data_IF_586522129481
#
_entry.id   IF_586522129481
#
_cell.length_a   1.000
_cell.length_b   1.000
_cell.length_c   1.000
_cell.angle_alpha   90.00
_cell.angle_beta   90.00
_cell.angle_gamma   90.00
#
_symmetry.space_group_name_H-M   'P 1'
#
loop_
_entity.id
_entity.type
_entity.pdbx_description
1 polymer ?
#
# COMPACT_ATOMS: atom_id res chain seq x y z
N UNK A 1 22.37 0.68 -20.30
CA UNK A 1 20.90 1.16 -19.96
C UNK A 1 21.26 2.02 -18.84
N UNK A 2 20.30 3.35 -19.29
CA UNK A 2 20.86 4.68 -19.19
C UNK A 2 19.72 4.62 -18.19
N UNK A 3 20.47 5.08 -16.96
CA UNK A 3 19.74 5.68 -16.04
C UNK A 3 18.99 6.80 -15.63
N UNK A 4 18.01 7.80 -16.20
CA UNK A 4 17.34 8.58 -15.88
C UNK A 4 16.62 8.54 -13.86
N UNK A 5 16.75 10.05 -13.76
CA UNK A 5 17.16 10.81 -12.74
C UNK A 5 16.15 10.46 -11.52
N UNK A 6 16.87 9.81 -10.75
CA UNK A 6 16.77 9.30 -9.28
C UNK A 6 16.20 9.92 -8.31
N UNK A 7 16.34 11.24 -8.44
CA UNK A 7 15.54 12.31 -7.21
C UNK A 7 14.44 12.78 -6.98
N UNK A 8 13.44 12.69 -8.10
CA UNK A 8 11.85 12.92 -8.15
C UNK A 8 11.14 11.70 -7.96
N UNK A 9 11.52 10.40 -7.99
CA UNK A 9 11.06 9.54 -7.79
C UNK A 9 11.34 9.14 -6.45
N UNK A 10 12.20 9.67 -5.70
CA UNK A 10 12.52 9.16 -4.20
C UNK A 10 11.49 9.72 -3.58
N UNK A 11 10.86 11.24 -3.60
CA UNK A 11 9.99 12.51 -3.12
C UNK A 11 8.75 11.72 -3.02
N UNK A 12 8.55 11.25 -4.45
CA UNK A 12 7.29 10.50 -5.00
C UNK A 12 7.00 9.23 -3.63
N UNK A 13 7.98 8.40 -3.94
CA UNK A 13 7.85 7.44 -2.82
C UNK A 13 7.70 7.57 -1.80
N UNK A 14 8.61 8.26 -1.03
CA UNK A 14 8.51 9.01 0.15
C UNK A 14 6.90 9.16 0.88
N UNK A 15 6.70 10.07 -0.02
CA UNK A 15 4.86 10.16 0.03
C UNK A 15 4.09 9.45 -0.25
N UNK A 16 4.17 8.59 -1.20
CA UNK A 16 3.34 7.20 -1.28
C UNK A 16 3.80 6.36 0.02
N UNK A 17 4.83 6.04 0.82
CA UNK A 17 4.76 5.13 1.85
C UNK A 17 4.38 5.45 2.85
N UNK A 18 4.11 7.44 3.46
CA UNK A 18 3.85 8.14 4.23
C UNK A 18 2.07 7.66 4.61
N UNK A 19 1.15 7.41 3.04
CA UNK A 19 -0.07 7.39 2.86
C UNK A 19 -0.49 5.92 3.48
N UNK A 20 0.40 5.30 2.82
CA UNK A 20 0.26 3.61 2.94
C UNK A 20 0.44 3.20 4.64
N UNK A 21 1.83 3.77 5.02
CA UNK A 21 1.82 3.77 6.70
C UNK A 21 0.79 4.08 7.35
N UNK A 22 0.26 5.36 6.95
CA UNK A 22 -1.10 5.63 7.82
C UNK A 22 -2.39 5.17 7.93
N UNK A 23 -2.66 4.22 6.31
CA UNK A 23 -3.62 3.12 6.79
C UNK A 23 -3.27 1.97 7.30
N UNK A 24 -2.24 1.36 7.68
CA UNK A 24 -2.40 0.37 7.72
C UNK A 24 -2.44 0.65 9.14
N UNK A 25 -1.45 1.70 9.63
CA UNK A 25 -1.79 2.23 11.18
C UNK A 25 -3.47 2.23 11.57
N UNK A 26 -3.89 2.53 10.91
CA UNK A 26 -5.39 3.43 11.12
C UNK A 26 -6.07 1.72 11.44
N UNK A 27 -6.18 0.95 10.38
CA UNK A 27 -6.82 0.01 10.41
C UNK A 27 -6.29 -0.66 11.01
N UNK A 28 -5.38 -1.08 11.98
CA UNK A 28 -4.59 -1.88 12.68
C UNK A 28 -4.53 -1.54 14.11
N UNK A 29 -5.45 -0.37 14.61
CA UNK A 29 -4.50 0.89 15.67
C UNK A 29 -4.68 0.10 16.50
N UNK A 30 -6.26 -0.77 17.29
CA UNK A 30 -6.87 -1.60 17.61
C UNK A 30 -6.01 -2.95 17.85
N UNK A 31 -5.92 -3.77 16.55
CA UNK A 31 -5.19 -5.13 16.57
C UNK A 31 -3.78 -5.26 17.49
N UNK A 32 -4.00 -5.67 19.01
CA UNK A 32 -3.26 -6.84 19.14
C UNK A 32 -2.11 -7.62 18.80
N UNK A 33 -3.07 -8.68 17.59
CA UNK A 33 -2.59 -9.74 17.12
C UNK A 33 -3.70 -10.41 15.65
N UNK A 34 -2.99 -10.79 15.06
CA UNK A 34 -4.01 -11.67 14.05
C UNK A 34 -5.20 -12.41 14.37
N UNK A 35 -6.27 -11.70 14.07
CA UNK A 35 -7.81 -11.79 13.70
C UNK A 35 -8.14 -12.26 12.53
N UNK A 36 -8.70 -13.57 12.38
CA UNK A 36 -8.67 -13.84 10.71
C UNK A 36 -10.40 -13.29 10.84
N UNK A 37 -10.93 -13.00 11.63
CA UNK A 37 -12.31 -12.91 11.74
C UNK A 37 -12.43 -10.88 11.59
N UNK A 38 -11.61 -10.22 11.70
CA UNK A 38 -11.05 -8.56 11.22
C UNK A 38 -10.32 -8.69 10.00
N UNK A 39 -9.67 -9.43 9.30
CA UNK A 39 -8.96 -9.72 8.23
C UNK A 39 -9.54 -8.86 7.08
N UNK A 40 -10.75 -9.09 6.63
CA UNK A 40 -11.82 -9.15 5.68
C UNK A 40 -12.03 -7.20 6.30
N UNK A 41 -12.69 -6.77 7.32
CA UNK A 41 -12.39 -5.04 7.41
C UNK A 41 -11.26 -4.60 6.84
N UNK A 42 -9.95 -5.13 7.77
CA UNK A 42 -8.42 -4.63 8.18
C UNK A 42 -8.47 -3.89 6.50
N UNK A 43 -8.49 -5.28 5.59
CA UNK A 43 -8.11 -4.80 3.83
C UNK A 43 -9.20 -4.27 3.17
N UNK A 44 -9.86 -3.94 3.64
CA UNK A 44 -11.26 -3.24 3.08
C UNK A 44 -10.66 -1.49 3.73
N UNK A 45 -10.78 -1.03 4.92
CA UNK A 45 -10.19 0.10 5.45
C UNK A 45 -8.54 0.22 5.05
N UNK A 46 -7.86 -0.71 4.65
CA UNK A 46 -6.75 -0.17 3.94
C UNK A 46 -6.68 0.11 2.59
N UNK A 47 -7.47 -0.11 1.67
CA UNK A 47 -7.73 0.05 0.63
C UNK A 47 -8.31 1.39 0.31
N UNK A 48 -9.70 1.16 0.76
CA UNK A 48 -10.48 2.30 0.91
C UNK A 48 -9.51 3.55 1.21
N UNK A 49 -9.08 3.98 2.28
CA UNK A 49 -7.88 4.88 2.81
C UNK A 49 -6.80 5.13 1.82
N UNK A 50 -6.36 4.42 1.03
CA UNK A 50 -5.09 4.26 0.30
C UNK A 50 -5.58 5.02 -1.10
N UNK A 51 -6.56 4.38 -1.44
CA UNK A 51 -7.66 4.96 -2.89
C UNK A 51 -8.01 6.16 -2.51
N UNK A 52 -9.02 6.56 -1.28
CA UNK A 52 -8.81 8.16 -1.17
C UNK A 52 -7.50 9.04 -1.45
N UNK A 53 -6.65 8.84 -0.45
CA UNK A 53 -5.21 9.75 -0.51
C UNK A 53 -4.99 9.88 -2.14
N UNK A 54 -4.59 8.92 -2.68
CA UNK A 54 -4.16 8.66 -4.42
C UNK A 54 -4.99 9.66 -5.11
N UNK A 55 -6.53 9.34 -4.96
CA UNK A 55 -7.33 10.37 -5.59
C UNK A 55 -7.16 12.19 -5.40
N UNK A 56 -6.81 12.39 -3.92
CA UNK A 56 -6.66 13.76 -3.25
C UNK A 56 -5.80 14.23 -3.62
N UNK A 57 -4.64 13.19 -3.88
CA UNK A 57 -3.26 13.83 -4.32
C UNK A 57 -2.64 14.01 -5.50
N UNK A 58 -3.58 13.30 -6.41
CA UNK A 58 -3.26 13.16 -7.96
C UNK A 58 -4.41 14.47 -8.70
N UNK A 59 -6.03 14.49 -8.36
CA UNK A 59 -6.69 15.13 -8.89
C UNK A 59 -6.29 16.32 -9.06
N UNK A 60 -6.22 17.01 -10.09
CA UNK A 60 -5.84 18.68 -10.03
C UNK A 60 -6.66 19.56 -9.52
N UNK A 61 -6.43 20.33 -8.51
CA UNK A 61 -6.91 21.66 -7.70
C UNK A 61 -7.87 22.68 -9.21
N UNK A 62 -8.92 22.96 -9.19
CA UNK A 62 -10.13 23.12 -10.36
C UNK A 62 -9.27 24.99 -9.79
N UNK A 63 -8.48 25.09 -10.77
CA UNK A 63 -7.71 26.77 -11.08
C UNK A 63 -9.37 27.21 -11.86
N UNK A 64 -9.88 28.20 -10.90
CA UNK A 64 -10.96 28.69 -11.83
C UNK A 64 -10.32 29.84 -12.81
N UNK A 65 -10.42 29.14 -14.40
CA UNK A 65 -10.08 29.33 -15.63
C UNK A 65 -11.90 28.67 -16.49
N UNK A 66 -11.89 29.80 -16.64
CA UNK A 66 -13.42 29.59 -17.61
C UNK A 66 -13.63 29.10 -18.71
N UNK A 67 -12.92 27.13 -18.52
CA UNK A 67 -13.37 26.68 -19.27
C UNK A 67 -13.91 25.30 -18.68
N UNK A 68 -15.35 24.89 -19.60
CA UNK A 68 -16.17 24.03 -18.91
C UNK A 68 -16.44 22.89 -19.20
N UNK A 69 -14.81 21.96 -19.39
CA UNK A 69 -14.49 20.95 -19.92
C UNK A 69 -14.30 20.30 -18.27
N UNK A 70 -15.13 18.78 -17.62
CA UNK A 70 -14.93 18.03 -16.50
C UNK A 70 -13.27 17.90 -16.63
N UNK A 71 -12.36 18.26 -15.81
CA UNK A 71 -10.98 17.90 -15.88
C UNK A 71 -11.27 16.09 -15.37
N UNK A 72 -11.02 15.51 -15.91
CA UNK A 72 -11.15 13.90 -16.18
C UNK A 72 -9.88 13.66 -15.10
N UNK A 73 -10.04 12.79 -14.23
CA UNK A 73 -9.02 12.21 -13.28
C UNK A 73 -7.61 11.77 -14.06
N UNK A 74 -6.92 11.90 -14.16
CA UNK A 74 -5.71 11.77 -14.45
C UNK A 74 -4.70 10.38 -14.10
N UNK A 75 -4.95 9.81 -13.54
CA UNK A 75 -5.08 8.41 -13.17
C UNK A 75 -6.37 7.16 -12.88
N UNK A 76 -5.82 5.96 -13.09
CA UNK A 76 -6.61 5.00 -12.78
C UNK A 76 -6.13 4.08 -11.50
N UNK A 77 -6.45 3.70 -10.35
CA UNK A 77 -5.76 3.23 -9.23
C UNK A 77 -6.58 1.72 -9.24
N UNK A 78 -5.47 1.03 -8.90
CA UNK A 78 -6.03 -0.38 -8.21
C UNK A 78 -5.44 -0.39 -6.99
N UNK A 79 -5.60 -0.97 -6.07
CA UNK A 79 -5.07 -1.30 -4.93
C UNK A 79 -5.46 -2.67 -4.40
N UNK A 80 -3.87 -3.59 -4.22
CA UNK A 80 -3.92 -4.49 -3.34
C UNK A 80 -3.46 -4.41 -2.10
N UNK A 81 -4.35 -5.06 -1.03
CA UNK A 81 -4.09 -5.45 0.28
C UNK A 81 -3.79 -6.44 0.86
N UNK A 82 -2.59 -7.13 1.08
CA UNK A 82 -2.35 -8.46 1.79
C UNK A 82 -2.02 -9.00 2.96
N UNK A 83 -2.73 -9.60 3.78
CA UNK A 83 -2.93 -9.80 5.31
C UNK A 83 -2.19 -10.91 5.13
N UNK A 84 -0.81 -11.30 6.02
CA UNK A 84 -0.66 -12.71 5.88
C UNK A 84 -0.23 -12.83 7.77
N UNK A 85 -1.20 -14.03 7.98
CA UNK A 85 -0.67 -14.52 9.78
C UNK A 85 0.92 -15.00 9.22
N UNK A 86 1.70 -14.26 10.40
CA UNK A 86 3.03 -15.33 10.73
C UNK A 86 3.00 -15.99 11.59
N UNK A 87 3.80 -17.36 11.73
CA UNK A 87 3.69 -18.35 12.35
C UNK A 87 3.01 -18.28 13.99
N UNK A 88 1.98 -19.18 14.59
CA UNK A 88 1.14 -19.03 15.58
C UNK A 88 2.32 -18.72 16.64
N UNK A 89 1.78 -17.46 17.55
CA UNK A 89 2.59 -16.94 18.78
C UNK A 89 1.96 -17.57 19.64
N UNK A 90 2.31 -19.00 19.75
CA UNK A 90 1.94 -19.27 21.19
C UNK A 90 2.90 -18.82 22.77
N UNK A 91 3.17 -17.55 22.65
CA UNK A 91 3.68 -17.12 23.54
C UNK A 91 4.43 -18.15 24.99
N UNK A 92 4.06 -18.65 25.10
CA UNK A 92 3.86 -20.12 26.26
C UNK A 92 4.87 -20.56 25.78
N UNK A 93 5.04 -21.02 24.42
CA UNK A 93 5.48 -22.12 23.95
C UNK A 93 7.43 -21.75 22.85
N UNK A 94 7.20 -20.44 22.72
CA UNK A 94 8.59 -20.14 22.23
C UNK A 94 9.80 -19.73 22.73
N UNK A 95 9.47 -20.15 24.14
CA UNK A 95 10.84 -20.25 25.27
C UNK A 95 11.53 -19.01 25.14
N UNK A 96 13.02 -18.90 25.48
CA UNK A 96 13.35 -17.71 25.53
C UNK A 96 14.53 -17.35 23.93
N UNK A 97 13.83 -17.89 22.99
CA UNK A 97 14.57 -17.52 21.54
C UNK A 97 13.73 -16.18 21.09
N UNK A 98 12.55 -15.83 21.16
CA UNK A 98 11.77 -14.99 20.93
C UNK A 98 11.68 -15.08 18.82
N UNK A 99 12.32 -16.24 18.37
CA UNK A 99 12.39 -16.35 17.02
C UNK A 99 10.48 -16.69 16.19
N UNK A 100 9.94 -15.90 15.80
CA UNK A 100 8.86 -15.56 15.34
C UNK A 100 9.12 -16.21 13.86
N UNK A 101 8.24 -17.42 14.08
CA UNK A 101 8.47 -18.10 12.75
C UNK A 101 7.94 -17.29 11.90
N UNK A 102 8.73 -17.02 10.61
CA UNK A 102 8.53 -16.02 9.62
C UNK A 102 7.96 -17.14 8.85
N UNK A 103 6.87 -17.11 7.27
CA UNK A 103 6.77 -17.79 6.49
C UNK A 103 7.66 -16.74 5.32
N UNK A 104 7.97 -17.55 4.52
CA UNK A 104 8.41 -17.37 3.03
C UNK A 104 7.05 -16.47 2.38
N UNK A 105 7.03 -15.77 1.82
CA UNK A 105 6.67 -15.16 0.64
C UNK A 105 7.20 -14.31 -0.51
N UNK A 106 7.07 -14.98 -1.36
CA UNK A 106 7.65 -13.83 -2.81
C UNK A 106 6.36 -13.65 -3.57
N UNK A 107 6.41 -12.57 -3.76
CA UNK A 107 5.52 -11.83 -4.77
C UNK A 107 6.05 -11.16 -6.30
N UNK A 108 5.16 -11.25 -7.39
CA UNK A 108 5.71 -10.63 -8.67
C UNK A 108 4.42 -10.28 -9.43
N UNK A 109 4.73 -9.74 -10.06
CA UNK A 109 3.98 -8.86 -10.92
C UNK A 109 4.11 -8.50 -12.14
N UNK A 110 3.61 -8.63 -13.46
CA UNK A 110 4.28 -8.19 -14.90
C UNK A 110 2.89 -7.33 -15.22
N UNK A 111 3.03 -6.44 -16.19
CA UNK A 111 2.21 -6.06 -16.86
C UNK A 111 2.42 -5.54 -18.48
N UNK A 112 1.55 -4.87 -19.57
CA UNK A 112 1.80 -4.56 -20.59
C UNK A 112 0.85 -3.37 -20.79
N UNK A 113 2.09 -2.24 -20.39
CA UNK A 113 1.40 -0.52 -20.27
C UNK A 113 2.63 0.11 -21.01
N UNK A 114 1.78 1.41 -20.77
CA UNK A 114 3.14 2.49 -21.04
C UNK A 114 3.96 3.18 -19.95
N UNK A 115 4.93 2.56 -20.29
CA UNK A 115 6.39 2.38 -19.10
C UNK A 115 6.44 3.28 -18.79
N UNK A 116 6.36 4.64 -19.82
CA UNK A 116 6.53 6.32 -19.17
C UNK A 116 5.36 6.99 -18.19
N UNK A 117 4.20 6.31 -18.33
CA UNK A 117 3.00 6.51 -17.42
C UNK A 117 2.31 5.87 -16.60
N UNK A 118 2.63 4.43 -17.07
CA UNK A 118 2.08 3.60 -15.99
C UNK A 118 2.46 3.10 -14.62
N UNK A 119 2.56 2.25 -13.75
CA UNK A 119 3.37 1.70 -12.84
C UNK A 119 2.94 1.32 -11.91
N UNK A 120 3.80 0.37 -11.13
CA UNK A 120 3.01 -0.33 -9.78
C UNK A 120 4.31 -0.03 -8.76
N UNK A 121 3.90 0.50 -7.77
CA UNK A 121 4.89 -0.04 -6.44
C UNK A 121 4.36 -0.71 -5.42
N UNK A 122 5.04 -1.24 -4.58
CA UNK A 122 4.41 -2.11 -3.73
C UNK A 122 5.58 -1.63 -2.33
N UNK A 123 4.62 -2.20 -0.74
CA UNK A 123 4.98 -1.26 0.20
C UNK A 123 4.55 -2.33 1.25
N UNK A 124 5.88 -3.06 2.46
CA UNK A 124 5.35 -3.94 3.40
C UNK A 124 5.48 -3.02 4.71
N UNK A 125 4.42 -3.52 5.36
CA UNK A 125 4.06 -2.82 6.63
C UNK A 125 5.23 -2.77 7.46
N UNK A 126 5.76 -2.01 8.53
CA UNK A 126 7.05 -2.68 9.42
C UNK A 126 6.23 -2.73 10.54
N UNK A 127 4.75 -2.41 10.36
CA UNK A 127 4.07 -2.46 12.20
C UNK A 127 3.48 -3.64 12.37
N UNK A 128 3.73 -4.37 11.37
CA UNK A 128 2.80 -5.53 11.57
C UNK A 128 3.61 -6.91 12.23
N UNK A 129 4.61 -6.84 12.80
CA UNK A 129 5.96 -7.66 12.70
C UNK A 129 5.50 -8.42 14.29
N UNK A 130 5.09 -6.70 15.12
CA UNK A 130 5.02 -7.24 16.73
C UNK A 130 3.52 -7.68 16.71
N UNK A 131 2.69 -7.95 15.66
CA UNK A 131 1.50 -8.38 15.66
C UNK A 131 0.92 -9.79 15.76
N UNK A 132 2.77 -9.98 15.19
CA UNK A 132 2.60 -11.73 14.65
C UNK A 132 2.05 -11.94 12.92
N UNK A 133 1.79 -10.41 12.00
CA UNK A 133 1.11 -10.49 11.22
C UNK A 133 2.35 -9.73 10.08
N UNK A 134 2.40 -9.88 8.86
CA UNK A 134 2.75 -9.19 7.50
C UNK A 134 1.76 -8.62 7.11
N UNK A 135 1.68 -7.02 6.33
CA UNK A 135 0.82 -6.21 5.90
C UNK A 135 1.66 -6.08 4.27
N UNK A 136 1.73 -6.44 3.38
CA UNK A 136 2.01 -5.81 1.75
C UNK A 136 0.43 -5.97 1.28
N UNK A 137 1.08 -4.07 0.56
CA UNK A 137 -0.05 -3.41 0.01
C UNK A 137 1.06 -2.91 -1.52
N UNK A 138 0.24 -2.80 -2.45
CA UNK A 138 0.54 -3.04 -3.56
C UNK A 138 -0.75 -1.78 -4.62
N UNK A 139 0.39 -0.86 -4.71
CA UNK A 139 -0.75 0.20 -6.14
C UNK A 139 -0.29 -0.07 -7.16
N UNK A 140 -1.12 -0.06 -8.18
CA UNK A 140 -1.03 0.12 -9.54
C UNK A 140 -1.85 1.42 -10.14
N UNK A 141 -1.15 1.97 -10.70
CA UNK A 141 -1.51 3.31 -11.55
C UNK A 141 -1.52 2.84 -13.07
N UNK A 142 -2.45 3.92 -14.00
CA UNK A 142 -2.63 3.84 -15.25
C UNK A 142 -3.12 5.54 -15.58
N UNK A 143 -1.97 5.91 -16.53
CA UNK A 143 -2.47 7.30 -16.72
C UNK A 143 -3.46 7.02 -17.52
N UNK A 144 -4.31 8.59 -17.78
CA UNK A 144 -5.63 8.56 -18.67
C UNK A 144 -5.40 9.40 -19.72
N UNK A 145 -5.19 9.18 -20.88
CA UNK A 145 -4.93 10.37 -21.84
C UNK A 145 -3.52 10.26 -22.29
#
# INVERSE_FOLDING_TARGET
MRHAPTACESESETSTNVVQQQACDGALLKASSYDHTQVATWNSSIINSVLKALIVATTPEQSSTTTTTPTTPPYRFTVNSTIVQQGVIDKAAAGSSGEIGKRGMHSASGAYWDVNRDGMWTFKYPGGEERGLDVVVSVTWFAMG
#
